data_IF_762504581488
#
_entry.id   IF_762504581488
#
_cell.length_a   1.000
_cell.length_b   1.000
_cell.length_c   1.000
_cell.angle_alpha   90.00
_cell.angle_beta   90.00
_cell.angle_gamma   90.00
#
_symmetry.space_group_name_H-M   'P 1'
#
loop_
_entity.id
_entity.type
_entity.pdbx_description
1 polymer ?
#
# COMPACT_ATOMS: atom_id res chain seq x y z
N UNK A 1 -29.41 10.22 -8.54
CA UNK A 1 -27.88 9.90 -8.91
C UNK A 1 -27.69 10.02 -10.42
N UNK A 2 -26.35 10.61 -10.60
CA UNK A 2 -25.78 10.61 -11.48
C UNK A 2 -25.51 9.36 -12.45
N UNK A 3 -25.55 9.46 -13.45
CA UNK A 3 -25.54 8.31 -14.41
C UNK A 3 -24.01 8.38 -14.43
N UNK A 4 -23.36 6.86 -14.10
CA UNK A 4 -22.56 5.95 -13.89
C UNK A 4 -21.96 5.83 -15.88
N UNK A 5 -20.68 6.28 -16.23
CA UNK A 5 -20.55 5.52 -17.75
C UNK A 5 -19.66 4.81 -17.79
N UNK A 6 -19.64 4.32 -18.82
CA UNK A 6 -18.58 3.11 -18.79
C UNK A 6 -17.19 3.99 -19.54
N UNK A 7 -15.70 3.96 -18.91
CA UNK A 7 -14.45 4.25 -19.58
C UNK A 7 -13.87 4.55 -20.62
N UNK A 8 -14.09 3.57 -21.01
CA UNK A 8 -14.19 2.64 -22.77
C UNK A 8 -15.13 3.54 -23.62
N UNK A 9 -15.75 3.41 -23.47
CA UNK A 9 -17.14 3.60 -24.79
C UNK A 9 -18.06 5.17 -24.42
N UNK A 10 -18.08 5.86 -22.89
CA UNK A 10 -18.74 6.55 -22.36
C UNK A 10 -20.77 6.72 -22.13
N UNK A 11 -20.28 5.71 -22.42
CA UNK A 11 -22.34 4.75 -22.15
C UNK A 11 -22.59 4.89 -21.56
N UNK A 12 -23.90 5.53 -20.30
CA UNK A 12 -24.31 5.75 -19.25
C UNK A 12 -25.17 4.14 -19.29
N UNK A 13 -24.46 3.90 -17.83
CA UNK A 13 -25.46 2.71 -17.26
C UNK A 13 -25.43 2.92 -15.44
N UNK A 14 -26.85 2.42 -15.42
CA UNK A 14 -27.26 2.88 -14.14
C UNK A 14 -26.23 2.08 -12.56
N UNK A 15 -25.87 1.45 -12.83
CA UNK A 15 -24.91 0.44 -11.98
C UNK A 15 -23.66 0.12 -12.01
N UNK A 16 -23.34 -0.06 -11.04
CA UNK A 16 -21.30 -0.27 -11.29
C UNK A 16 -21.34 -2.02 -11.88
N UNK A 17 -21.89 -3.05 -11.09
CA UNK A 17 -22.74 -4.16 -11.72
C UNK A 17 -22.50 -4.19 -13.10
N UNK A 18 -23.27 -3.00 -13.54
CA UNK A 18 -23.63 -3.05 -14.83
C UNK A 18 -22.57 -2.37 -15.76
N UNK A 19 -21.79 -1.72 -15.17
CA UNK A 19 -20.09 -1.43 -16.27
C UNK A 19 -19.05 -2.47 -16.43
N UNK A 20 -19.25 -3.33 -14.80
CA UNK A 20 -18.70 -4.70 -15.00
C UNK A 20 -19.14 -5.88 -16.41
N UNK A 21 -20.62 -5.82 -16.57
CA UNK A 21 -20.80 -6.28 -17.38
C UNK A 21 -20.89 -5.62 -18.73
N UNK A 22 -21.25 -4.54 -19.36
CA UNK A 22 -20.83 -3.98 -20.53
C UNK A 22 -19.73 -3.83 -21.06
N UNK A 23 -17.97 -3.85 -20.04
CA UNK A 23 -17.35 -4.17 -20.57
C UNK A 23 -16.73 -5.40 -21.09
N UNK A 24 -17.63 -6.53 -20.17
CA UNK A 24 -17.08 -8.44 -20.78
C UNK A 24 -18.03 -8.29 -22.52
N UNK A 25 -19.02 -7.97 -22.40
CA UNK A 25 -20.40 -8.06 -23.50
C UNK A 25 -19.84 -7.54 -24.94
N UNK A 26 -19.12 -5.91 -24.46
CA UNK A 26 -18.75 -5.12 -25.30
C UNK A 26 -17.21 -5.69 -26.31
N UNK A 27 -16.62 -6.16 -27.04
CA UNK A 27 -15.42 -6.12 -27.83
C UNK A 27 -14.84 -5.45 -28.30
N UNK A 28 -15.18 -4.07 -28.37
CA UNK A 28 -14.69 -2.66 -28.33
C UNK A 28 -13.97 -2.21 -26.95
N UNK A 29 -15.01 -2.46 -25.59
CA UNK A 29 -14.74 -2.14 -24.54
C UNK A 29 -13.41 -3.22 -23.81
N UNK A 30 -13.92 -3.95 -24.31
CA UNK A 30 -13.47 -5.37 -23.36
C UNK A 30 -11.77 -5.34 -24.35
N UNK A 31 -11.97 -5.08 -25.77
CA UNK A 31 -10.17 -5.16 -26.10
C UNK A 31 -9.40 -4.18 -25.65
N UNK A 32 -10.28 -2.19 -25.29
CA UNK A 32 -9.56 -1.82 -24.99
C UNK A 32 -9.63 -1.74 -22.62
N UNK A 33 -9.80 -2.57 -22.49
CA UNK A 33 -9.64 -2.94 -20.71
C UNK A 33 -8.78 -4.15 -20.66
N UNK A 34 -8.33 -5.08 -21.52
CA UNK A 34 -7.48 -6.36 -21.96
C UNK A 34 -5.85 -5.09 -22.44
N UNK A 35 -6.03 -4.06 -22.92
CA UNK A 35 -4.50 -3.70 -23.80
C UNK A 35 -4.20 -3.04 -22.19
N UNK A 36 -5.07 -1.82 -21.24
CA UNK A 36 -4.52 -1.39 -20.21
C UNK A 36 -4.23 -2.25 -19.22
N UNK A 37 -4.75 -3.61 -19.01
CA UNK A 37 -4.40 -4.74 -18.35
C UNK A 37 -2.98 -5.32 -18.68
N UNK A 38 -2.67 -5.38 -19.82
CA UNK A 38 -1.00 -5.77 -20.21
C UNK A 38 -0.44 -4.27 -19.98
N UNK A 39 -0.74 -3.10 -20.53
CA UNK A 39 0.11 -2.48 -20.33
C UNK A 39 0.70 -1.93 -18.79
N UNK A 40 -0.13 -2.32 -17.76
CA UNK A 40 0.14 -2.41 -16.48
C UNK A 40 0.95 -3.69 -16.28
N UNK A 41 0.35 -4.72 -16.77
CA UNK A 41 1.31 -5.68 -16.11
C UNK A 41 2.92 -5.78 -17.05
N UNK A 42 2.94 -5.15 -18.33
CA UNK A 42 4.12 -4.54 -18.67
C UNK A 42 4.95 -3.54 -18.07
N UNK A 43 4.98 -2.98 -17.31
CA UNK A 43 5.35 -1.79 -16.18
C UNK A 43 5.53 -2.35 -15.19
N UNK A 44 4.94 -3.52 -14.77
CA UNK A 44 5.31 -4.84 -13.43
C UNK A 44 6.31 -5.18 -13.64
N UNK A 45 6.27 -6.40 -15.21
CA UNK A 45 6.96 -7.44 -15.14
C UNK A 45 8.35 -6.94 -15.65
N UNK A 46 9.19 -5.08 -16.18
CA UNK A 46 10.21 -4.98 -16.45
C UNK A 46 11.11 -5.14 -15.25
N UNK A 47 10.41 -5.76 -13.90
CA UNK A 47 11.04 -5.36 -12.82
C UNK A 47 11.40 -6.92 -12.28
N UNK A 48 11.11 -8.47 -12.83
CA UNK A 48 11.21 -9.64 -12.37
C UNK A 48 11.67 -10.31 -13.59
N UNK A 49 12.90 -10.76 -13.93
CA UNK A 49 13.73 -12.35 -14.27
C UNK A 49 13.95 -13.00 -13.25
N UNK A 50 12.96 -13.91 -13.30
CA UNK A 50 13.02 -15.50 -12.52
C UNK A 50 12.08 -16.39 -12.87
N UNK A 51 12.46 -17.65 -13.29
CA UNK A 51 11.60 -18.40 -13.71
C UNK A 51 11.21 -19.33 -12.29
N UNK A 52 9.33 -19.20 -12.25
CA UNK A 52 8.87 -20.45 -12.84
C UNK A 52 9.63 -22.41 -11.94
N UNK A 53 8.39 -23.14 -11.59
CA UNK A 53 7.08 -23.44 -10.72
C UNK A 53 7.44 -24.08 -9.54
N UNK A 54 5.94 -23.82 -8.96
CA UNK A 54 5.99 -25.16 -8.20
C UNK A 54 4.66 -26.12 -8.33
N UNK A 55 4.84 -27.40 -8.11
CA UNK A 55 4.13 -28.49 -7.92
C UNK A 55 3.55 -28.49 -6.56
N UNK A 56 2.35 -29.49 -6.72
CA UNK A 56 0.90 -28.93 -6.24
C UNK A 56 0.84 -30.31 -5.09
N UNK A 57 0.72 -30.29 -3.55
CA UNK A 57 -0.10 -31.38 -3.29
C UNK A 57 0.18 -31.01 -1.58
N UNK A 58 -1.34 -30.73 -0.96
CA UNK A 58 -2.21 -31.36 -0.52
C UNK A 58 -1.94 -32.02 0.92
N UNK A 59 -2.84 -31.70 2.33
CA UNK A 59 -2.93 -32.57 3.67
C UNK A 59 -3.34 -31.26 4.51
N UNK A 60 -4.23 -31.23 5.03
CA UNK A 60 -4.96 -30.60 5.46
C UNK A 60 -5.52 -31.44 6.55
N UNK A 61 -5.20 -31.48 7.94
CA UNK A 61 -6.07 -31.79 9.16
C UNK A 61 -5.91 -31.10 10.05
N UNK A 62 -7.03 -30.13 10.71
CA UNK A 62 -8.81 -30.48 11.10
C UNK A 62 -8.79 -29.32 12.27
N UNK A 63 -9.55 -28.45 11.59
CA UNK A 63 -10.08 -27.34 12.97
C UNK A 63 -11.06 -28.47 13.46
N UNK A 64 -11.14 -28.22 15.14
CA UNK A 64 -12.58 -28.79 15.82
C UNK A 64 -13.27 -27.40 16.69
N UNK A 65 -14.09 -27.16 16.07
CA UNK A 65 -14.62 -25.45 16.81
C UNK A 65 -15.48 -25.22 15.30
N UNK A 66 -16.63 -25.83 15.45
CA UNK A 66 -17.61 -25.26 14.36
C UNK A 66 -18.78 -24.13 15.08
N UNK A 67 -18.95 -23.57 14.23
CA UNK A 67 -20.58 -23.02 14.34
C UNK A 67 -21.27 -22.74 12.83
N UNK A 68 -22.33 -23.28 12.81
CA UNK A 68 -23.43 -23.80 11.49
C UNK A 68 -24.29 -22.51 11.66
N UNK A 69 -24.16 -22.02 10.49
CA UNK A 69 -25.66 -21.47 10.05
C UNK A 69 -25.69 -22.02 8.50
N UNK A 70 -26.55 -23.09 8.66
CA UNK A 70 -27.50 -23.06 7.14
C UNK A 70 -28.53 -22.25 7.42
N UNK A 71 -29.07 -21.62 6.58
CA UNK A 71 -29.42 -22.19 4.89
C UNK A 71 -29.73 -20.57 4.33
N UNK A 72 -29.67 -20.50 3.19
CA UNK A 72 -30.26 -21.22 1.85
C UNK A 72 -29.73 -20.81 0.46
N UNK A 73 -29.57 -22.38 -0.42
CA UNK A 73 -28.93 -22.46 -1.47
C UNK A 73 -29.60 -21.98 -2.58
N UNK A 74 -28.44 -21.47 -3.70
CA UNK A 74 -28.88 -20.78 -5.06
C UNK A 74 -27.34 -21.44 -5.92
N UNK A 75 -26.74 -22.65 -6.29
CA UNK A 75 -25.95 -22.72 -6.95
C UNK A 75 -26.51 -22.49 -8.33
N UNK A 76 -24.88 -22.13 -8.97
CA UNK A 76 -25.12 -21.31 -10.53
C UNK A 76 -23.90 -20.07 -10.77
N UNK A 77 -23.04 -20.55 -11.88
CA UNK A 77 -22.05 -20.99 -11.91
C UNK A 77 -20.62 -19.89 -11.63
N UNK A 78 -20.02 -20.67 -11.16
CA UNK A 78 -18.33 -20.23 -10.77
C UNK A 78 -18.16 -18.95 -12.07
N UNK A 79 -17.92 -17.77 -11.65
CA UNK A 79 -17.53 -16.98 -12.78
C UNK A 79 -16.80 -16.31 -11.90
N UNK A 80 -15.20 -16.98 -11.62
CA UNK A 80 -14.18 -16.41 -11.78
C UNK A 80 -13.79 -15.11 -12.66
N UNK A 81 -13.66 -14.13 -11.60
CA UNK A 81 -12.49 -12.70 -12.23
C UNK A 81 -13.20 -12.01 -11.06
N UNK A 82 -13.03 -12.23 -10.11
CA UNK A 82 -12.89 -11.02 -8.75
C UNK A 82 -12.40 -9.94 -8.90
N UNK A 83 -12.95 -8.93 -9.60
CA UNK A 83 -11.94 -8.02 -9.58
C UNK A 83 -11.86 -6.52 -8.34
N UNK A 84 -10.87 -7.14 -7.70
CA UNK A 84 -10.39 -5.98 -6.48
C UNK A 84 -10.90 -4.75 -6.68
N UNK A 85 -11.70 -4.35 -5.64
CA UNK A 85 -12.31 -2.83 -5.63
C UNK A 85 -10.78 -1.56 -5.09
N UNK A 86 -9.98 -1.81 -5.11
CA UNK A 86 -8.70 -1.45 -4.90
C UNK A 86 -8.03 -0.39 -6.32
N UNK A 87 -8.40 -0.74 -7.08
CA UNK A 87 -8.10 -0.17 -8.65
C UNK A 87 -9.11 0.94 -9.14
N UNK A 88 -9.47 1.73 -8.48
CA UNK A 88 -10.32 3.01 -9.00
C UNK A 88 -9.49 4.01 -8.97
N UNK A 89 -8.53 3.95 -9.17
CA UNK A 89 -7.34 5.19 -9.78
C UNK A 89 -7.86 5.71 -10.96
N UNK A 90 -9.07 6.39 -11.11
CA UNK A 90 -9.39 6.55 -12.58
C UNK A 90 -7.99 6.82 -13.39
N UNK A 91 -7.22 6.49 -14.38
CA UNK A 91 -6.49 6.98 -15.42
C UNK A 91 -7.18 8.26 -15.85
N UNK A 92 -7.47 9.49 -15.12
CA UNK A 92 -7.95 10.62 -16.17
C UNK A 92 -7.09 10.04 -17.62
N UNK A 93 -8.09 9.90 -18.66
CA UNK A 93 -7.23 9.53 -19.86
C UNK A 93 -6.96 11.64 -20.39
N UNK A 94 -6.47 11.99 -19.70
CA UNK A 94 -5.80 13.69 -19.75
C UNK A 94 -4.41 13.21 -21.30
N UNK A 95 -4.56 13.46 -22.06
CA UNK A 95 -3.71 13.42 -23.38
C UNK A 95 -2.79 14.86 -22.52
N UNK A 96 -1.43 14.63 -22.08
CA UNK A 96 -0.21 14.73 -21.48
C UNK A 96 0.48 15.38 -22.64
N UNK A 97 0.52 16.67 -22.88
CA UNK A 97 1.43 17.05 -23.55
C UNK A 97 2.72 17.99 -23.20
N UNK A 98 4.07 17.39 -22.89
CA UNK A 98 4.98 17.93 -22.17
C UNK A 98 5.52 19.24 -22.29
N UNK A 99 4.86 20.11 -21.04
CA UNK A 99 5.47 21.62 -21.30
C UNK A 99 6.88 21.81 -21.89
N UNK A 100 6.88 23.00 -22.08
CA UNK A 100 8.35 23.87 -22.69
C UNK A 100 9.16 22.88 -21.33
N UNK A 101 9.91 22.75 -21.61
CA UNK A 101 11.40 22.45 -20.81
C UNK A 101 11.63 23.23 -19.63
N UNK A 102 11.56 24.96 -19.70
CA UNK A 102 11.84 25.62 -19.12
C UNK A 102 11.56 26.25 -17.79
N UNK A 103 10.69 25.76 -17.25
CA UNK A 103 9.85 26.50 -16.18
C UNK A 103 10.24 25.55 -14.74
N UNK A 104 10.80 24.96 -14.90
CA UNK A 104 11.30 24.31 -13.58
C UNK A 104 13.13 24.12 -13.18
N UNK A 105 13.60 24.95 -12.70
CA UNK A 105 14.83 24.67 -11.93
C UNK A 105 14.97 23.50 -11.40
N UNK A 106 16.13 22.53 -11.85
CA UNK A 106 16.21 20.88 -10.89
C UNK A 106 15.91 21.35 -9.16
N UNK A 107 15.25 20.65 -8.74
CA UNK A 107 14.86 20.90 -7.22
C UNK A 107 16.62 21.06 -6.77
N UNK A 108 16.49 21.76 -5.73
CA UNK A 108 18.07 21.97 -5.47
C UNK A 108 18.66 20.62 -4.50
N UNK A 109 19.65 19.85 -4.92
CA UNK A 109 20.14 18.99 -4.10
C UNK A 109 20.63 18.87 -2.79
N UNK A 110 19.49 19.24 -2.25
CA UNK A 110 19.29 18.64 -0.65
C UNK A 110 19.33 17.33 -0.35
N UNK A 111 20.39 16.94 0.71
CA UNK A 111 20.43 15.89 0.88
C UNK A 111 19.44 15.30 1.54
N UNK A 112 19.07 14.10 0.88
CA UNK A 112 17.91 13.39 1.31
C UNK A 112 17.97 12.65 2.80
N UNK A 113 16.99 12.66 3.74
CA UNK A 113 16.89 11.24 4.64
C UNK A 113 17.83 10.46 4.36
N UNK A 114 16.96 9.49 3.63
CA UNK A 114 17.51 8.51 3.03
C UNK A 114 19.24 8.18 2.79
N UNK A 115 19.58 9.10 2.12
CA UNK A 115 21.11 9.65 1.85
C UNK A 115 21.78 9.71 3.04
N UNK A 116 21.21 10.37 4.15
CA UNK A 116 21.41 10.60 5.21
C UNK A 116 21.63 9.18 6.17
N UNK A 117 20.75 8.42 6.32
CA UNK A 117 20.89 7.36 7.13
C UNK A 117 21.26 6.00 6.35
N UNK A 118 21.59 6.28 5.14
CA UNK A 118 22.44 5.43 4.50
C UNK A 118 23.84 5.80 4.73
N UNK A 119 24.50 7.02 4.77
CA UNK A 119 25.78 7.34 5.22
C UNK A 119 26.23 7.44 6.42
N UNK A 120 24.96 7.26 7.73
CA UNK A 120 25.45 6.66 8.35
C UNK A 120 25.58 5.60 9.13
N UNK A 121 24.64 4.90 8.58
CA UNK A 121 25.20 2.91 8.43
C UNK A 121 26.79 2.32 7.59
N UNK A 122 26.82 3.39 6.46
CA UNK A 122 27.81 2.87 6.23
C UNK A 122 29.35 3.45 6.86
N UNK A 123 28.97 4.44 7.43
CA UNK A 123 29.83 5.02 8.65
C UNK A 123 30.00 4.17 9.75
N UNK A 124 29.09 3.54 10.25
CA UNK A 124 28.77 2.08 11.49
C UNK A 124 29.62 1.19 10.67
N UNK A 125 29.83 0.94 9.94
CA UNK A 125 30.20 -0.32 8.94
C UNK A 125 28.68 -1.35 9.13
N UNK A 126 28.09 -0.98 9.36
CA UNK A 126 27.33 -2.08 9.44
C UNK A 126 26.43 -2.89 8.32
N UNK A 127 25.83 -3.89 8.00
CA UNK A 127 24.94 -4.70 6.93
C UNK A 127 24.18 -4.27 6.83
N UNK A 128 23.65 -4.21 5.15
CA UNK A 128 22.08 -4.10 4.02
C UNK A 128 21.17 -4.20 5.59
N UNK A 129 20.87 -5.43 6.63
CA UNK A 129 20.06 -5.61 7.06
C UNK A 129 19.79 -5.38 8.46
N UNK A 130 20.86 -4.12 8.81
CA UNK A 130 21.07 -3.52 9.92
C UNK A 130 19.59 -3.01 10.27
N UNK A 131 18.95 -3.10 12.04
CA UNK A 131 19.98 -3.71 12.97
C UNK A 131 20.28 -4.93 13.18
N UNK A 132 19.68 -5.86 11.92
CA UNK A 132 19.39 -7.83 12.20
C UNK A 132 21.48 -7.92 11.60
N UNK A 133 21.55 -9.38 11.90
CA UNK A 133 22.56 -9.81 11.41
C UNK A 133 22.98 -9.98 10.27
N UNK A 134 22.04 -10.41 9.19
CA UNK A 134 21.71 -11.00 8.18
C UNK A 134 20.31 -11.31 7.30
N UNK A 135 20.02 -11.26 6.02
CA UNK A 135 18.78 -11.66 5.55
C UNK A 135 17.70 -12.40 6.59
N UNK A 136 18.34 -13.53 6.65
CA UNK A 136 17.22 -14.62 7.33
C UNK A 136 16.97 -14.19 8.56
N UNK A 137 17.64 -13.25 9.35
CA UNK A 137 16.90 -12.88 10.48
C UNK A 137 15.97 -11.80 10.19
N UNK A 138 16.40 -10.82 8.71
CA UNK A 138 15.47 -9.82 8.28
C UNK A 138 14.31 -10.17 8.13
N UNK A 139 14.40 -11.20 7.40
CA UNK A 139 13.17 -12.29 7.30
C UNK A 139 12.23 -12.63 8.33
N UNK A 140 12.65 -13.59 9.10
CA UNK A 140 12.21 -13.76 10.34
C UNK A 140 11.69 -12.82 10.99
N UNK A 141 12.14 -11.85 11.12
CA UNK A 141 12.19 -10.83 12.23
C UNK A 141 10.41 -9.94 11.56
N UNK A 142 10.49 -10.09 10.36
CA UNK A 142 9.36 -9.73 9.84
C UNK A 142 8.05 -10.66 9.62
N UNK A 143 8.48 -12.70 9.20
CA UNK A 143 7.45 -12.83 9.59
C UNK A 143 7.00 -12.52 11.02
N UNK A 144 7.35 -12.95 11.82
CA UNK A 144 7.15 -12.84 13.86
C UNK A 144 6.70 -11.60 13.82
N UNK A 145 6.84 -10.23 13.06
CA UNK A 145 6.08 -9.29 13.66
C UNK A 145 5.02 -8.95 13.20
N UNK A 146 4.18 -9.76 11.82
CA UNK A 146 3.25 -9.80 10.97
C UNK A 146 2.48 -10.55 11.62
N UNK A 147 2.70 -12.48 12.09
CA UNK A 147 2.14 -13.38 12.19
C UNK A 147 2.12 -13.57 13.39
N UNK A 148 2.57 -12.91 14.48
CA UNK A 148 2.77 -13.89 16.36
C UNK A 148 2.40 -12.30 16.99
N UNK A 149 1.74 -12.55 17.90
CA UNK A 149 1.44 -11.95 19.30
C UNK A 149 3.07 -11.60 20.18
N UNK A 150 2.89 -10.85 21.02
CA UNK A 150 4.14 -10.82 21.77
C UNK A 150 4.41 -12.23 22.52
N UNK A 151 3.26 -12.53 22.95
CA UNK A 151 3.78 -13.91 23.86
C UNK A 151 3.96 -14.96 23.14
N UNK A 152 3.70 -15.58 21.79
CA UNK A 152 4.56 -16.06 21.10
C UNK A 152 5.43 -16.07 21.09
N UNK A 153 5.67 -14.90 20.39
CA UNK A 153 7.22 -14.40 19.80
C UNK A 153 8.08 -15.24 21.11
N UNK A 154 7.71 -14.54 22.20
CA UNK A 154 9.09 -14.86 23.30
C UNK A 154 9.18 -16.22 23.83
N UNK A 155 7.92 -16.80 23.67
CA UNK A 155 7.75 -18.70 23.81
C UNK A 155 8.78 -19.26 22.39
N UNK A 156 8.36 -19.09 21.26
CA UNK A 156 9.41 -19.39 20.20
C UNK A 156 10.34 -19.12 20.15
N UNK A 157 11.24 -17.93 20.72
CA UNK A 157 12.52 -17.82 21.05
C UNK A 157 13.29 -18.20 21.76
N UNK A 158 12.65 -18.73 23.24
CA UNK A 158 13.07 -20.19 24.11
C UNK A 158 12.90 -21.44 23.49
N UNK A 159 12.88 -21.70 22.37
CA UNK A 159 13.08 -23.02 22.00
C UNK A 159 14.11 -23.05 21.89
N UNK A 160 14.84 -24.12 21.79
CA UNK A 160 15.91 -24.57 22.04
C UNK A 160 16.86 -24.38 20.50
N UNK A 161 16.28 -24.55 19.38
CA UNK A 161 16.54 -24.38 18.09
C UNK A 161 16.85 -23.11 18.35
N UNK A 162 15.59 -21.86 18.51
CA UNK A 162 16.08 -20.61 17.90
C UNK A 162 17.02 -19.79 18.87
N UNK A 163 17.10 -20.66 20.10
CA UNK A 163 18.74 -20.33 20.90
C UNK A 163 19.95 -20.67 20.39
N UNK A 164 19.99 -21.28 19.64
CA UNK A 164 21.43 -22.04 18.83
C UNK A 164 21.10 -21.44 17.39
N UNK A 165 20.67 -20.76 16.82
CA UNK A 165 20.59 -20.11 15.55
C UNK A 165 21.20 -18.58 15.37
N UNK A 166 21.90 -18.53 16.54
CA UNK A 166 22.63 -17.29 16.23
C UNK A 166 22.23 -15.66 16.13
N UNK A 167 20.60 -15.61 16.29
CA UNK A 167 19.45 -14.33 16.79
C UNK A 167 20.68 -13.25 17.17
N UNK A 168 20.13 -11.98 16.49
CA UNK A 168 20.31 -10.78 17.49
C UNK A 168 19.78 -10.24 18.30
N UNK A 169 18.62 -11.10 18.72
CA UNK A 169 17.46 -10.95 19.55
C UNK A 169 17.42 -12.44 20.22
N UNK A 170 17.05 -12.61 21.72
CA UNK A 170 17.02 -13.52 22.29
C UNK A 170 15.41 -13.43 23.06
N UNK A 171 14.84 -11.97 23.38
CA UNK A 171 13.66 -12.32 23.78
C UNK A 171 12.76 -11.23 23.18
N UNK A 172 11.57 -11.00 23.35
CA UNK A 172 10.75 -10.05 22.70
C UNK A 172 10.82 -8.88 22.80
N UNK A 173 11.53 -8.40 24.09
CA UNK A 173 11.74 -7.19 24.07
C UNK A 173 12.97 -6.98 23.24
N UNK A 174 14.09 -7.59 23.11
CA UNK A 174 15.11 -6.84 22.65
C UNK A 174 15.15 -7.33 21.37
N UNK A 175 13.88 -8.15 20.39
CA UNK A 175 13.42 -8.27 19.36
C UNK A 175 12.71 -6.79 19.03
N UNK A 176 11.72 -6.50 19.56
CA UNK A 176 10.89 -5.06 19.71
C UNK A 176 11.93 -3.89 19.77
N UNK A 177 12.76 -4.11 20.28
CA UNK A 177 13.73 -2.81 20.42
C UNK A 177 14.86 -2.40 19.26
N UNK A 178 14.88 -3.73 18.45
CA UNK A 178 15.33 -3.99 17.07
C UNK A 178 14.52 -3.13 15.98
N UNK A 179 13.19 -3.57 16.15
CA UNK A 179 12.14 -3.09 14.99
C UNK A 179 11.62 -1.79 15.39
N UNK A 180 11.86 -1.23 16.44
CA UNK A 180 11.67 0.57 16.83
C UNK A 180 12.74 0.89 16.75
N UNK A 181 14.20 0.37 16.61
CA UNK A 181 15.17 0.97 15.65
C UNK A 181 15.52 1.39 14.22
N UNK A 182 14.21 0.88 13.51
CA UNK A 182 13.90 1.13 11.99
C UNK A 182 13.39 2.26 11.55
N UNK A 183 13.84 3.07 10.97
CA UNK A 183 13.20 3.72 10.41
C UNK A 183 11.81 3.91 9.76
N UNK A 184 10.99 4.48 10.81
CA UNK A 184 9.91 4.71 10.34
C UNK A 184 8.79 6.06 9.93
N UNK A 185 9.77 6.60 9.45
CA UNK A 185 9.13 8.03 9.05
C UNK A 185 8.97 9.23 9.91
N UNK A 186 8.10 10.24 9.52
CA UNK A 186 8.17 11.36 10.39
C UNK A 186 7.22 11.02 11.93
N UNK A 187 7.97 11.86 12.42
CA UNK A 187 7.58 11.24 14.26
C UNK A 187 5.84 11.72 14.23
N UNK A 188 5.26 10.27 14.53
CA UNK A 188 3.64 11.12 15.23
C UNK A 188 3.53 11.81 16.25
N UNK A 189 2.51 12.57 16.05
CA UNK A 189 2.21 13.59 17.27
C UNK A 189 0.71 13.52 17.51
N UNK A 190 0.89 13.18 18.54
CA UNK A 190 -0.43 13.13 19.90
C UNK A 190 -0.67 14.04 20.45
N UNK A 191 -2.07 15.00 19.96
CA UNK A 191 -2.33 16.20 20.77
C UNK A 191 -3.82 15.79 21.43
N UNK A 192 -4.35 16.21 22.38
CA UNK A 192 -5.38 16.10 23.08
C UNK A 192 -6.17 17.27 22.28
N UNK A 193 -7.50 17.24 21.40
CA UNK A 193 -7.73 18.13 21.56
C UNK A 193 -9.64 18.21 22.16
N UNK A 194 -10.04 19.72 22.20
CA UNK A 194 -11.52 19.50 22.66
C UNK A 194 -12.14 19.96 21.43
N UNK A 195 -12.94 18.67 21.01
CA UNK A 195 -14.20 18.86 19.84
C UNK A 195 -15.30 19.53 20.22
N UNK A 196 -15.88 20.39 19.56
CA UNK A 196 -17.83 21.23 19.94
C UNK A 196 -18.37 20.19 18.78
N UNK A 197 -19.31 18.98 19.30
CA UNK A 197 -19.85 18.55 18.21
C UNK A 197 -21.32 19.28 17.87
N UNK A 198 -22.30 18.72 17.03
CA UNK A 198 -23.14 18.82 16.58
C UNK A 198 -24.78 19.18 17.36
N UNK A 199 -24.68 18.34 18.50
CA UNK A 199 -25.99 18.00 19.00
C UNK A 199 -25.89 18.43 20.35
N UNK A 200 -27.20 19.00 20.97
CA UNK A 200 -27.43 19.94 22.36
C UNK A 200 -27.47 18.73 23.32
N UNK A 201 -26.87 19.27 24.42
CA UNK A 201 -27.30 19.11 25.75
C UNK A 201 -28.79 18.93 26.42
N UNK A 202 -28.89 18.67 27.64
CA UNK A 202 -30.13 18.59 28.10
C UNK A 202 -29.91 19.99 28.92
N UNK A 203 -29.00 20.92 28.83
CA UNK A 203 -28.48 22.11 29.70
C UNK A 203 -28.94 23.10 28.09
N UNK A 204 -29.05 22.34 27.03
CA UNK A 204 -29.06 23.56 25.28
C UNK A 204 -27.54 23.71 25.38
N UNK A 205 -26.47 23.17 25.73
CA UNK A 205 -25.15 23.69 25.30
C UNK A 205 -24.87 22.72 24.74
N UNK A 206 -23.93 23.02 23.82
CA UNK A 206 -22.78 21.86 22.40
C UNK A 206 -22.46 21.50 23.29
N UNK A 207 -22.52 19.72 22.62
CA UNK A 207 -21.81 18.31 23.47
C UNK A 207 -20.19 18.65 23.25
N UNK A 208 -19.49 18.58 23.71
CA UNK A 208 -18.04 18.85 23.41
C UNK A 208 -17.39 17.19 23.93
N UNK A 209 -16.47 17.22 22.95
CA UNK A 209 -16.07 15.28 23.43
C UNK A 209 -14.36 15.93 23.12
N UNK A 210 -13.56 15.11 24.42
CA UNK A 210 -12.13 15.28 24.53
C UNK A 210 -11.81 14.31 23.51
N UNK A 211 -10.65 14.36 22.17
CA UNK A 211 -10.37 12.95 21.27
C UNK A 211 -8.74 13.40 21.09
N UNK A 212 -8.36 12.51 21.24
CA UNK A 212 -6.38 12.22 20.50
C UNK A 212 -6.66 12.56 19.08
N UNK A 213 -5.67 13.60 18.87
CA UNK A 213 -5.42 13.67 17.40
C UNK A 213 -3.62 13.34 17.51
N UNK A 214 -4.17 12.26 15.93
CA UNK A 214 -2.94 11.64 15.96
C UNK A 214 -2.44 12.25 14.25
N UNK A 215 -1.32 12.92 14.25
CA UNK A 215 -0.70 13.69 13.06
C UNK A 215 0.73 13.81 12.79
N UNK A 216 1.17 14.00 11.57
CA UNK A 216 2.98 14.22 11.04
C UNK A 216 3.01 15.44 10.85
N UNK A 217 4.06 16.21 10.41
CA UNK A 217 4.39 17.31 9.83
C UNK A 217 3.96 16.72 8.41
N UNK A 218 3.18 17.79 7.91
CA UNK A 218 3.15 17.00 5.97
C UNK A 218 4.32 17.58 5.19
N UNK A 219 4.98 18.63 5.70
CA UNK A 219 6.53 19.00 5.11
C UNK A 219 6.92 17.95 4.88
N UNK A 220 7.32 17.37 6.35
CA UNK A 220 7.95 16.23 6.48
C UNK A 220 8.20 15.03 5.76
N UNK A 221 6.93 14.55 5.82
CA UNK A 221 5.98 13.46 5.12
C UNK A 221 6.29 13.12 3.40
N UNK A 222 6.19 14.80 3.04
CA UNK A 222 6.59 15.21 1.65
C UNK A 222 7.47 15.34 1.30
N UNK A 223 8.79 15.70 2.02
CA UNK A 223 10.21 15.36 1.87
C UNK A 223 10.86 14.45 1.96
N UNK A 224 10.35 13.59 2.87
CA UNK A 224 10.49 11.94 2.77
C UNK A 224 10.09 11.34 1.82
N UNK A 225 8.77 11.53 0.87
CA UNK A 225 8.30 10.85 0.13
C UNK A 225 8.96 11.52 -1.65
N UNK A 226 9.40 12.69 -1.53
CA UNK A 226 10.27 12.90 -2.64
C UNK A 226 11.57 12.61 -2.64
N UNK A 227 12.41 11.90 -1.18
CA UNK A 227 13.70 11.72 -0.98
C UNK A 227 14.18 10.07 -1.23
N UNK A 228 13.02 9.24 -1.49
CA UNK A 228 12.77 8.13 -1.02
C UNK A 228 13.23 7.97 -2.98
N UNK A 229 14.24 6.86 -2.81
CA UNK A 229 14.57 6.42 -3.85
C UNK A 229 14.24 5.40 -4.60
N UNK A 230 13.05 4.74 -3.94
CA UNK A 230 11.91 3.71 -4.42
C UNK A 230 11.01 4.33 -5.77
N UNK A 231 10.49 5.83 -5.03
CA UNK A 231 9.43 6.47 -5.78
C UNK A 231 10.36 7.46 -6.87
N UNK A 232 11.85 7.55 -7.36
CA UNK A 232 12.37 7.99 -8.31
C UNK A 232 12.13 8.58 -9.37
N UNK A 233 11.68 6.87 -10.22
CA UNK A 233 11.37 6.93 -11.29
C UNK A 233 9.71 7.17 -11.71
N UNK A 234 9.22 7.17 -10.67
CA UNK A 234 7.47 7.44 -10.58
C UNK A 234 7.14 9.17 -10.60
N UNK A 235 7.98 9.60 -9.80
CA UNK A 235 7.57 10.88 -9.77
C UNK A 235 8.01 11.88 -10.69
N UNK A 236 7.22 12.61 -11.22
CA UNK A 236 7.37 14.05 -12.43
C UNK A 236 7.30 15.55 -11.84
N UNK A 237 8.33 16.22 -11.93
CA UNK A 237 8.43 17.47 -12.18
C UNK A 237 8.29 18.51 -12.89
N UNK A 238 7.99 18.04 -13.69
CA UNK A 238 7.93 18.67 -15.15
C UNK A 238 6.39 19.03 -15.52
N UNK A 239 5.53 20.34 -15.64
CA UNK A 239 4.40 20.63 -15.80
C UNK A 239 3.77 20.25 -16.91
N UNK A 240 2.88 19.19 -16.34
CA UNK A 240 2.16 18.51 -17.69
C UNK A 240 0.69 19.52 -18.17
N UNK A 241 0.50 19.37 -19.67
CA UNK A 241 -0.63 19.73 -19.94
C UNK A 241 -1.76 19.29 -20.31
N UNK A 242 -2.69 19.13 -19.21
CA UNK A 242 -3.68 18.40 -19.55
C UNK A 242 -5.42 18.81 -20.43
N UNK A 243 -5.61 18.11 -21.26
CA UNK A 243 -6.92 18.62 -21.58
C UNK A 243 -7.82 17.57 -21.83
N UNK A 244 -8.51 17.98 -22.31
CA UNK A 244 -10.15 17.24 -21.94
C UNK A 244 -10.58 16.08 -23.14
N UNK A 245 -9.80 16.42 -23.82
CA UNK A 245 -10.06 15.57 -25.37
C UNK A 245 -8.59 15.51 -25.59
N UNK A 246 -8.70 14.29 -26.74
CA UNK A 246 -7.72 13.17 -27.57
C UNK A 246 -6.78 14.57 -28.65
N UNK A 247 -7.85 15.38 -28.77
CA UNK A 247 -7.61 16.46 -29.96
C UNK A 247 -7.05 17.84 -29.15
N UNK A 248 -6.78 17.88 -27.97
CA UNK A 248 -5.84 19.17 -27.03
C UNK A 248 -6.63 20.16 -27.00
N UNK A 249 -7.94 19.62 -27.26
CA UNK A 249 -8.87 21.03 -26.33
C UNK A 249 -9.49 21.22 -24.92
N UNK A 250 -9.58 22.21 -24.82
CA UNK A 250 -9.97 22.33 -22.56
C UNK A 250 -11.50 22.24 -23.05
#
# INVERSE_FOLDING_TARGET
>A
MPPRRCNYCLKAIATEAGIKCHITQSPACRNQWTKLLEQIKFTVSNDEDGQHPEQVDDGTPGDPYGWTNESDAMDGPDNALDVPDGHLVHPSRIDVDSGPPELCEPPSKKKTVFESLEAAELEKGKNEWAPFCDEDEWELAGFLMRNLGQTKINEMLKLSLMRKSGLSFDNVHSFLKQVDSLYTGPAWICETIDVKGDIEGEDGALKRETVELWQRDPVECVEELIGNPALRNSMAYIPERAYADAKGNN
#
